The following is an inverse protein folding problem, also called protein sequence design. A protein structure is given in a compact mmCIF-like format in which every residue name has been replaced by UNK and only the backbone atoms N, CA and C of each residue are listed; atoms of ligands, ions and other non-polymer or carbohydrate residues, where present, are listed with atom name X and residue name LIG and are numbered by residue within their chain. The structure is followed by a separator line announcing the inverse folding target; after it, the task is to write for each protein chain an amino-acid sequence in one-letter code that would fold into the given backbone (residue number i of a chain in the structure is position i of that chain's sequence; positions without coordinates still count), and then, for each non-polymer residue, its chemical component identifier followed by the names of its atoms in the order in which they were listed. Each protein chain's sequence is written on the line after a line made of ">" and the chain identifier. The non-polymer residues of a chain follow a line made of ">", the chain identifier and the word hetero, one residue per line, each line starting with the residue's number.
data_IF_834319677705
#
_entry.id   IF_834319677705
#
_cell.length_a   1.000
_cell.length_b   1.000
_cell.length_c   1.000
_cell.angle_alpha   90.00
_cell.angle_beta   90.00
_cell.angle_gamma   90.00
#
_symmetry.space_group_name_H-M   'P 1'
#
loop_
_entity.id
_entity.type
_entity.pdbx_description
1 polymer ?
#
# COMPACT_ATOMS: atom_id res chain seq x y z
N UNK A 1 -3.06 33.06 37.18
CA UNK A 1 -3.08 31.56 36.96
C UNK A 1 -2.30 30.76 35.35
N UNK A 2 -1.14 30.68 35.55
CA UNK A 2 -0.36 30.20 34.71
C UNK A 2 -0.56 28.94 34.63
N UNK A 3 -1.32 28.68 32.80
CA UNK A 3 -1.52 27.10 32.39
C UNK A 3 -0.25 26.72 32.00
N UNK A 4 0.33 26.23 32.29
CA UNK A 4 1.34 25.27 32.15
C UNK A 4 2.40 25.07 30.92
N UNK A 5 3.70 25.34 31.04
CA UNK A 5 3.93 25.59 29.79
C UNK A 5 4.41 24.24 28.71
N UNK A 6 3.91 25.04 27.25
CA UNK A 6 3.82 24.09 25.75
C UNK A 6 2.80 22.21 26.40
N UNK A 7 2.08 22.55 26.16
CA UNK A 7 1.61 21.22 25.48
C UNK A 7 2.50 20.76 24.49
N UNK A 8 3.01 19.63 24.20
CA UNK A 8 4.28 19.36 22.86
C UNK A 8 3.63 19.04 21.72
N UNK A 9 2.97 20.04 21.27
CA UNK A 9 2.32 20.47 20.23
C UNK A 9 2.75 18.55 19.07
N UNK A 10 3.94 18.93 19.02
CA UNK A 10 4.81 17.93 17.76
C UNK A 10 5.10 16.68 18.78
N UNK A 11 4.77 16.56 20.20
CA UNK A 11 5.17 15.33 20.77
C UNK A 11 4.59 13.84 20.88
N UNK A 12 5.19 12.84 21.23
CA UNK A 12 4.32 11.47 21.39
C UNK A 12 3.32 11.89 21.93
N UNK A 13 2.85 12.18 22.85
CA UNK A 13 1.54 12.85 23.75
C UNK A 13 0.64 13.14 22.83
N UNK A 14 1.00 14.02 22.10
CA UNK A 14 -0.24 14.71 21.01
C UNK A 14 -0.75 13.39 20.10
N UNK A 15 0.09 12.81 19.38
CA UNK A 15 -0.10 11.69 18.84
C UNK A 15 -1.07 10.45 19.33
N UNK A 16 -0.98 10.25 20.70
CA UNK A 16 -1.19 9.07 21.38
C UNK A 16 -2.66 9.69 21.54
N UNK A 17 -2.49 10.89 22.41
CA UNK A 17 -3.86 11.46 22.80
C UNK A 17 -4.73 11.56 21.54
N UNK A 18 -4.63 11.41 20.44
CA UNK A 18 -5.12 11.66 19.50
C UNK A 18 -6.03 10.45 18.72
N UNK A 19 -4.40 9.68 18.49
CA UNK A 19 -4.99 7.94 17.98
C UNK A 19 -5.38 7.71 18.99
N UNK A 20 -5.60 7.54 20.31
CA UNK A 20 -5.86 6.94 21.07
C UNK A 20 -6.88 6.89 21.52
N UNK A 21 -7.51 8.59 21.61
CA UNK A 21 -8.34 9.32 21.95
C UNK A 21 -9.74 9.11 20.63
N UNK A 22 -9.22 8.79 19.72
CA UNK A 22 -9.96 8.61 18.51
C UNK A 22 -10.39 6.86 18.51
N UNK A 23 -9.62 6.40 18.70
CA UNK A 23 -10.08 4.60 19.06
C UNK A 23 -11.00 4.07 19.65
N UNK A 24 -10.63 4.88 21.43
CA UNK A 24 -11.38 4.77 22.17
C UNK A 24 -13.31 5.04 21.54
N UNK A 25 -13.34 6.42 21.18
CA UNK A 25 -14.70 6.75 21.28
C UNK A 25 -15.13 6.42 19.92
N UNK A 26 -14.77 6.15 18.88
CA UNK A 26 -14.90 5.67 17.44
C UNK A 26 -15.66 4.14 18.32
N UNK A 27 -14.64 3.39 18.99
CA UNK A 27 -15.11 2.44 19.29
C UNK A 27 -16.44 2.21 19.74
N UNK A 28 -16.97 2.83 20.68
CA UNK A 28 -18.99 3.19 21.32
C UNK A 28 -19.57 3.61 20.18
N UNK A 29 -19.20 3.49 18.81
CA UNK A 29 -20.16 3.94 17.74
C UNK A 29 -19.64 3.68 16.48
N UNK A 30 -18.78 2.43 16.45
CA UNK A 30 -17.94 1.74 15.62
C UNK A 30 -19.34 0.51 14.30
N UNK A 31 -19.76 0.43 15.07
CA UNK A 31 -21.40 -0.29 14.42
C UNK A 31 -22.56 0.62 13.67
N UNK A 32 -22.64 1.75 14.40
CA UNK A 32 -23.35 2.60 13.85
C UNK A 32 -22.58 3.27 12.28
N UNK A 33 -21.40 3.71 12.94
CA UNK A 33 -20.78 4.14 11.50
C UNK A 33 -20.57 3.14 10.30
N UNK A 34 -20.14 1.51 11.11
CA UNK A 34 -20.05 1.04 9.97
C UNK A 34 -20.97 0.01 9.04
N UNK A 35 -22.38 -0.11 9.95
CA UNK A 35 -23.65 -0.83 9.51
C UNK A 35 -24.47 0.39 8.89
N UNK A 36 -24.75 1.32 9.90
CA UNK A 36 -26.03 2.41 9.55
C UNK A 36 -25.25 3.51 8.34
N UNK A 37 -23.87 4.17 8.47
CA UNK A 37 -23.80 5.17 7.72
C UNK A 37 -22.98 4.73 6.72
N UNK A 38 -22.45 3.84 6.52
CA UNK A 38 -21.64 3.04 5.25
C UNK A 38 -20.04 3.73 5.63
N UNK A 39 -19.79 4.76 6.50
CA UNK A 39 -18.53 5.33 5.82
C UNK A 39 -17.26 4.68 6.68
N UNK A 40 -16.04 4.42 5.91
CA UNK A 40 -15.05 3.68 5.98
C UNK A 40 -14.02 4.13 7.25
N UNK A 41 -13.48 3.20 8.11
CA UNK A 41 -12.92 3.54 9.07
C UNK A 41 -11.91 4.29 8.69
N UNK A 42 -11.26 3.88 7.69
CA UNK A 42 -9.86 5.09 7.28
C UNK A 42 -9.89 6.87 6.99
N UNK A 43 -10.98 6.23 6.08
CA UNK A 43 -11.85 7.52 5.74
C UNK A 43 -11.80 8.61 7.06
N UNK A 44 -12.63 8.23 8.11
CA UNK A 44 -12.91 8.97 9.61
C UNK A 44 -11.36 9.15 9.98
N UNK A 45 -10.76 8.71 10.17
CA UNK A 45 -9.78 8.38 10.77
C UNK A 45 -8.31 9.53 10.27
N UNK A 46 -8.59 9.74 8.72
CA UNK A 46 -7.96 10.78 8.08
C UNK A 46 -8.67 11.95 8.05
N UNK A 47 -10.15 12.23 8.36
CA UNK A 47 -11.03 13.39 8.89
C UNK A 47 -10.56 13.88 10.11
N UNK A 48 -10.11 12.94 10.56
CA UNK A 48 -9.85 13.56 12.80
C UNK A 48 -7.88 13.85 12.19
N UNK A 49 -7.49 13.40 11.67
CA UNK A 49 -6.06 13.61 11.44
C UNK A 49 -6.32 15.06 10.78
N UNK A 50 -6.64 15.65 9.80
CA UNK A 50 -7.03 16.81 9.40
C UNK A 50 -7.52 17.80 10.18
N UNK A 51 -8.57 17.56 10.90
CA UNK A 51 -8.75 18.32 12.37
C UNK A 51 -7.88 18.84 13.32
N UNK A 52 -7.31 17.77 13.54
CA UNK A 52 -6.28 17.76 14.34
C UNK A 52 -4.72 18.37 13.91
N UNK A 53 -4.50 18.31 12.71
CA UNK A 53 -4.05 18.86 11.69
C UNK A 53 -3.42 20.20 11.89
N UNK A 54 -2.61 20.88 10.80
CA UNK A 54 -1.94 22.02 10.38
C UNK A 54 -2.88 22.88 10.15
N UNK A 55 -3.44 22.09 9.52
CA UNK A 55 -4.76 23.15 8.59
C UNK A 55 -6.05 23.62 9.12
N UNK A 56 -6.59 23.05 10.75
CA UNK A 56 -7.76 23.06 11.34
C UNK A 56 -7.28 23.72 12.54
N UNK A 57 -6.89 22.50 13.70
CA UNK A 57 -6.74 22.93 14.93
C UNK A 57 -4.73 23.07 15.36
N UNK A 58 -4.23 22.86 14.15
CA UNK A 58 -2.77 22.98 14.34
C UNK A 58 -2.11 22.13 15.40
N UNK A 59 -2.98 21.31 16.45
CA UNK A 59 -2.71 20.63 17.32
C UNK A 59 -1.42 19.49 17.62
N UNK A 60 -1.39 18.85 16.16
CA UNK A 60 -0.34 18.37 15.71
C UNK A 60 -0.08 18.40 14.04
N UNK A 61 0.91 19.06 14.41
CA UNK A 61 2.13 19.28 12.45
C UNK A 61 2.78 18.56 12.48
N UNK A 62 3.08 17.49 12.05
CA UNK A 62 4.34 16.80 11.32
C UNK A 62 5.32 17.27 9.98
N UNK A 63 4.94 18.87 9.53
CA UNK A 63 5.62 19.59 8.69
C UNK A 63 6.62 20.55 9.60
N UNK A 64 6.27 20.69 10.85
CA UNK A 64 7.35 21.32 11.87
C UNK A 64 8.58 20.38 12.26
N UNK A 65 8.25 18.95 11.93
CA UNK A 65 9.55 18.24 12.62
C UNK A 65 11.07 18.83 11.93
N UNK A 66 12.22 18.34 12.47
CA UNK A 66 13.24 18.73 12.21
C UNK A 66 13.52 18.02 10.77
N UNK A 67 14.11 18.99 9.91
CA UNK A 67 14.87 18.28 8.62
C UNK A 67 13.22 17.72 7.60
N UNK A 68 12.23 17.81 7.88
CA UNK A 68 10.80 17.64 6.96
C UNK A 68 11.00 15.80 6.91
N UNK A 69 11.57 15.14 8.51
CA UNK A 69 11.22 13.71 8.50
C UNK A 69 10.18 13.00 9.21
N UNK A 70 9.00 14.34 8.78
CA UNK A 70 8.16 13.80 8.49
C UNK A 70 7.42 12.81 6.80
N UNK A 71 8.57 12.66 5.70
CA UNK A 71 8.34 12.33 4.52
C UNK A 71 9.48 10.86 5.14
N UNK A 72 10.37 10.56 5.95
CA UNK A 72 11.23 9.81 6.81
C UNK A 72 10.10 8.63 7.13
N UNK A 73 9.29 9.14 8.07
CA UNK A 73 8.49 8.42 8.95
C UNK A 73 7.26 8.37 8.25
N UNK A 74 6.94 8.72 7.13
CA UNK A 74 5.52 8.18 6.55
C UNK A 74 5.95 6.99 5.84
N UNK A 75 7.43 7.07 5.16
CA UNK A 75 8.18 6.02 4.81
C UNK A 75 8.20 4.55 5.41
N UNK A 76 8.82 4.79 6.52
CA UNK A 76 8.74 3.84 7.84
C UNK A 76 7.37 3.38 7.98
N UNK A 77 6.98 3.74 8.64
CA UNK A 77 5.44 3.77 8.98
C UNK A 77 4.41 3.34 8.26
N UNK A 78 4.77 3.44 6.93
CA UNK A 78 3.91 2.57 5.67
C UNK A 78 4.43 1.38 5.01
N UNK A 79 6.01 1.21 5.44
CA UNK A 79 6.76 -0.19 4.98
C UNK A 79 6.23 -0.97 6.43
N UNK A 80 5.87 -0.79 7.53
CA UNK A 80 5.86 -1.94 8.54
C UNK A 80 3.86 -1.79 8.33
N UNK A 81 3.24 -0.94 7.86
CA UNK A 81 1.48 -1.50 7.48
C UNK A 81 1.87 -2.61 6.44
N UNK A 82 2.26 -1.65 5.45
CA UNK A 82 2.66 -2.63 4.10
C UNK A 82 2.88 -4.23 4.31
N UNK A 83 4.22 -4.51 5.28
CA UNK A 83 4.30 -5.62 5.52
C UNK A 83 3.14 -6.56 5.89
N UNK A 84 2.91 -5.94 7.02
CA UNK A 84 1.91 -7.02 8.23
C UNK A 84 0.62 -7.07 6.99
N UNK A 85 0.02 -6.67 6.36
CA UNK A 85 -1.06 -6.42 5.60
C UNK A 85 -0.98 -7.43 4.41
N UNK A 86 0.51 -6.90 3.58
CA UNK A 86 0.83 -8.03 2.74
C UNK A 86 0.86 -9.60 3.26
N UNK A 87 1.40 -9.61 4.18
CA UNK A 87 1.78 -10.98 5.26
C UNK A 87 0.42 -11.60 5.42
N UNK A 88 -0.32 -10.87 6.31
CA UNK A 88 -2.35 -10.99 6.16
C UNK A 88 -2.84 -11.53 5.07
N UNK A 89 -2.73 -10.70 3.97
CA UNK A 89 -3.21 -11.16 2.62
C UNK A 89 -2.67 -12.36 2.15
N UNK A 90 -1.54 -13.16 2.64
CA UNK A 90 -1.33 -14.75 2.27
C UNK A 90 -2.47 -15.62 3.17
N UNK A 91 -2.53 -15.75 4.47
CA UNK A 91 -2.44 -16.24 5.14
C UNK A 91 -3.73 -17.21 5.36
N UNK A 92 -4.77 -16.35 4.57
CA UNK A 92 -6.31 -17.24 4.96
C UNK A 92 -6.16 -18.41 3.51
N UNK A 93 -5.04 -18.53 2.48
CA UNK A 93 -4.83 -19.16 1.09
C UNK A 93 -4.32 -20.22 1.32
N UNK A 94 -4.66 -21.72 1.12
CA UNK A 94 -3.85 -23.17 1.36
C UNK A 94 -3.46 -22.86 -0.19
N UNK A 95 -3.01 -24.28 -0.50
CA UNK A 95 -2.17 -24.66 -1.95
C UNK A 95 -3.28 -24.71 -3.25
N UNK A 96 -4.20 -25.33 -2.47
CA UNK A 96 -5.33 -25.51 -3.90
C UNK A 96 -6.19 -24.19 -4.74
N UNK A 97 -5.52 -22.95 -3.22
CA UNK A 97 -6.31 -21.57 -3.72
C UNK A 97 -6.00 -21.47 -5.06
N UNK A 98 -4.25 -21.05 -4.41
CA UNK A 98 -3.03 -20.68 -5.18
C UNK A 98 -2.93 -21.46 -6.74
N UNK A 99 -3.34 -23.07 -7.07
CA UNK A 99 -3.09 -23.84 -7.94
C UNK A 99 -4.42 -23.72 -8.60
N UNK A 100 -5.57 -23.39 -8.34
CA UNK A 100 -6.82 -22.78 -9.08
C UNK A 100 -6.49 -21.10 -9.52
N UNK A 101 -6.15 -20.43 -8.64
CA UNK A 101 -6.13 -18.81 -8.98
C UNK A 101 -5.54 -18.38 -10.09
N UNK A 102 -3.92 -19.60 -10.01
CA UNK A 102 -2.55 -18.04 -10.20
C UNK A 102 -2.85 -17.60 -11.78
N UNK A 103 -3.60 -18.00 -12.64
CA UNK A 103 -3.80 -17.68 -13.90
C UNK A 103 -4.47 -16.28 -13.92
N UNK A 104 -5.21 -16.23 -13.57
CA UNK A 104 -6.42 -15.07 -12.95
C UNK A 104 -5.14 -14.09 -12.55
N UNK A 105 -4.60 -14.25 -10.98
CA UNK A 105 -3.32 -13.60 -10.45
C UNK A 105 -2.40 -13.18 -11.47
N UNK A 106 -1.76 -13.79 -11.89
CA UNK A 106 -0.99 -13.63 -13.14
C UNK A 106 -1.43 -12.68 -14.51
N UNK A 107 -2.59 -12.68 -14.65
CA UNK A 107 -3.30 -11.53 -15.50
C UNK A 107 -3.65 -10.43 -14.59
N UNK A 108 -3.66 -10.20 -13.74
CA UNK A 108 -4.08 -8.81 -13.14
C UNK A 108 -2.52 -8.41 -12.39
N UNK A 109 -1.61 -9.11 -12.07
CA UNK A 109 -0.24 -8.32 -11.31
C UNK A 109 0.84 -8.56 -12.80
N UNK A 110 0.57 -9.21 -13.47
CA UNK A 110 1.28 -8.40 -14.81
C UNK A 110 0.89 -8.10 -15.71
N UNK A 111 0.37 -7.87 -16.77
CA UNK A 111 -0.41 -7.12 -18.25
C UNK A 111 -1.22 -5.68 -17.65
N UNK A 112 -2.05 -6.05 -16.61
CA UNK A 112 -3.25 -5.29 -16.08
C UNK A 112 -2.07 -4.36 -15.55
N UNK A 113 -1.02 -4.59 -14.26
CA UNK A 113 -0.29 -3.32 -13.88
C UNK A 113 0.46 -2.83 -14.90
N UNK A 114 1.10 -3.42 -15.86
CA UNK A 114 1.82 -2.95 -16.95
C UNK A 114 1.13 -1.97 -17.66
N UNK A 115 -0.19 -2.57 -17.81
CA UNK A 115 -1.05 -0.86 -18.31
C UNK A 115 -1.31 0.01 -17.46
N UNK A 116 -2.07 -0.35 -16.43
CA UNK A 116 -2.07 0.79 -15.36
C UNK A 116 -1.18 1.73 -14.76
N UNK A 117 0.20 1.65 -14.70
CA UNK A 117 1.60 2.14 -14.88
C UNK A 117 1.59 2.88 -15.90
N UNK A 118 1.44 2.27 -17.72
CA UNK A 118 1.77 3.24 -18.62
C UNK A 118 0.57 4.35 -19.14
N UNK A 119 -1.11 3.84 -18.22
CA UNK A 119 -2.18 4.29 -18.95
C UNK A 119 -1.77 5.83 -17.47
N UNK A 120 -1.27 5.74 -16.38
CA UNK A 120 -1.14 6.89 -15.18
C UNK A 120 -0.24 7.14 -15.74
N UNK A 121 0.73 7.01 -16.08
CA UNK A 121 2.40 7.62 -16.26
C UNK A 121 1.78 8.65 -17.29
N UNK A 122 0.87 8.18 -18.47
CA UNK A 122 0.59 8.81 -19.81
C UNK A 122 -0.36 9.52 -18.97
N UNK A 123 -1.49 9.66 -18.64
CA UNK A 123 -2.25 10.84 -18.09
C UNK A 123 -1.20 11.94 -17.11
N UNK A 124 -0.85 11.26 -16.35
CA UNK A 124 0.45 12.52 -15.70
C UNK A 124 0.91 13.04 -16.29
N UNK A 125 1.45 12.53 -17.44
CA UNK A 125 2.28 13.39 -18.25
C UNK A 125 1.18 14.55 -19.27
N UNK A 126 0.05 13.90 -19.55
CA UNK A 126 -0.62 14.69 -20.48
C UNK A 126 -1.34 15.69 -19.48
N UNK A 127 -1.95 15.42 -18.06
CA UNK A 127 -2.61 16.65 -17.78
C UNK A 127 -1.79 17.46 -16.39
N UNK A 128 -0.61 17.06 -15.92
CA UNK A 128 0.43 17.54 -15.23
C UNK A 128 1.70 18.25 -16.18
N UNK A 129 1.81 18.40 -17.27
CA UNK A 129 3.13 18.39 -18.28
C UNK A 129 4.35 18.64 -17.29
N UNK A 130 4.88 17.24 -16.48
CA UNK A 130 5.89 17.17 -15.98
C UNK A 130 6.79 16.54 -17.12
N UNK A 131 7.73 16.28 -16.81
CA UNK A 131 8.85 15.35 -17.79
C UNK A 131 8.09 14.23 -17.67
N UNK A 132 8.43 13.49 -19.04
CA UNK A 132 8.32 11.96 -19.37
C UNK A 132 8.18 10.97 -18.34
N UNK A 133 9.62 11.13 -17.39
CA UNK A 133 10.27 10.37 -17.10
C UNK A 133 9.86 10.54 -15.49
N UNK A 134 9.09 11.57 -14.86
CA UNK A 134 8.80 11.95 -13.92
C UNK A 134 7.32 11.60 -13.69
N UNK A 135 6.89 11.23 -15.10
CA UNK A 135 4.97 10.75 -15.13
C UNK A 135 5.57 9.20 -14.71
N UNK A 136 6.57 8.96 -15.09
CA UNK A 136 6.74 7.27 -14.87
C UNK A 136 7.02 6.57 -13.62
N UNK A 137 7.75 7.77 -12.45
CA UNK A 137 8.21 7.80 -11.43
C UNK A 137 6.38 7.95 -11.40
N UNK A 138 5.67 8.90 -11.02
CA UNK A 138 4.47 8.75 -10.35
C UNK A 138 3.44 7.70 -11.02
N UNK A 139 3.60 7.70 -12.21
CA UNK A 139 2.73 6.20 -12.54
C UNK A 139 3.11 4.80 -11.74
N UNK A 140 4.16 4.42 -11.75
CA UNK A 140 5.10 3.28 -10.32
C UNK A 140 4.42 3.19 -9.31
N UNK A 141 4.61 4.92 -8.77
CA UNK A 141 4.01 5.06 -7.49
C UNK A 141 2.55 5.05 -7.11
N UNK A 142 1.59 5.13 -8.04
CA UNK A 142 0.61 5.11 -8.10
C UNK A 142 -0.54 4.02 -8.96
N UNK A 143 0.58 2.37 -9.35
CA UNK A 143 0.50 1.84 -9.76
C UNK A 143 0.07 0.41 -8.66
N UNK A 144 0.50 0.19 -7.71
CA UNK A 144 0.04 -0.44 -6.60
C UNK A 144 -1.43 0.19 -6.24
N UNK A 145 -1.82 -1.17 -5.57
CA UNK A 145 -2.94 -1.09 -5.28
C UNK A 145 -3.09 -1.74 -3.47
N UNK A 146 -4.31 -0.20 -2.63
CA UNK A 146 -3.93 -0.84 -1.39
C UNK A 146 -4.31 -1.68 -0.30
N UNK A 147 -3.86 -2.91 0.31
CA UNK A 147 -4.39 -3.57 0.75
C UNK A 147 -5.31 -3.11 1.83
N UNK A 148 -5.35 -1.91 2.59
CA UNK A 148 -5.73 -1.39 3.59
C UNK A 148 -7.30 -1.29 3.42
N UNK A 149 -7.50 -0.17 2.32
CA UNK A 149 -8.41 0.29 1.75
C UNK A 149 -9.28 -1.00 1.02
N UNK A 150 -8.52 -1.68 0.49
CA UNK A 150 -9.47 -3.00 -0.38
C UNK A 150 -10.20 -3.81 0.75
N UNK A 151 -9.58 -3.99 2.00
CA UNK A 151 -10.09 -5.26 3.12
C UNK A 151 -10.80 -4.28 3.74
N UNK A 152 -10.80 -2.83 3.99
CA UNK A 152 -12.14 -2.04 4.53
C UNK A 152 -13.14 -1.74 3.86
N UNK A 153 -13.16 -2.14 2.40
CA UNK A 153 -14.64 -1.97 1.86
C UNK A 153 -15.00 -3.95 1.35
N UNK A 154 -13.96 -4.61 1.39
CA UNK A 154 -14.01 -5.83 0.56
C UNK A 154 -14.49 -6.71 1.97
N UNK A 155 -14.56 -6.38 3.00
CA UNK A 155 -14.95 -7.15 4.35
C UNK A 155 -16.26 -6.50 5.17
N UNK A 156 -16.73 -7.52 5.52
CA UNK A 156 -17.92 -7.03 6.54
C UNK A 156 -19.13 -7.26 5.95
N UNK A 157 -20.18 -7.00 6.97
CA UNK A 157 -21.70 -7.73 6.09
C UNK A 157 -22.28 -6.95 5.12
N UNK A 158 -21.89 -5.75 4.59
CA UNK A 158 -22.18 -5.45 3.41
C UNK A 158 -21.52 -5.77 2.32
N UNK A 159 -19.96 -5.86 2.38
CA UNK A 159 -19.69 -6.84 1.47
C UNK A 159 -20.24 -8.09 1.29
N UNK A 160 -20.36 -8.97 2.30
CA UNK A 160 -21.00 -10.10 2.22
C UNK A 160 -22.16 -10.65 1.50
N UNK A 161 -22.69 -9.27 1.56
CA UNK A 161 -23.99 -9.24 0.40
C UNK A 161 -24.18 -8.95 -0.80
N UNK A 162 -23.11 -8.09 -1.28
CA UNK A 162 -22.86 -7.82 -2.33
C UNK A 162 -22.10 -8.26 -3.20
N UNK A 163 -20.92 -8.24 -2.96
CA UNK A 163 -19.42 -8.75 -3.40
C UNK A 163 -19.29 -10.22 -3.35
N UNK A 164 -19.22 -11.03 -4.47
CA UNK A 164 -18.74 -12.64 -4.33
C UNK A 164 -17.58 -12.89 -3.70
N UNK A 165 -17.74 -14.31 -2.88
CA UNK A 165 -16.55 -14.46 -2.05
C UNK A 165 -15.17 -14.27 -2.93
N UNK A 166 -15.71 -15.01 -4.39
CA UNK A 166 -14.20 -15.49 -5.56
C UNK A 166 -13.83 -13.77 -5.60
N UNK A 167 -14.36 -12.66 -5.74
CA UNK A 167 -13.67 -10.90 -5.91
C UNK A 167 -12.79 -10.72 -4.54
N UNK A 168 -13.62 -11.15 -3.48
CA UNK A 168 -13.28 -10.86 -2.65
C UNK A 168 -11.93 -10.96 -2.03
N UNK A 169 -11.85 -12.65 -2.29
CA UNK A 169 -10.42 -13.28 -2.35
C UNK A 169 -9.55 -12.83 -3.37
N UNK A 170 -9.78 -12.42 -4.98
CA UNK A 170 -9.09 -12.10 -5.97
C UNK A 170 -8.69 -11.04 -5.14
N UNK A 171 -9.11 -9.91 -5.17
CA UNK A 171 -8.68 -8.92 -4.67
C UNK A 171 -8.15 -8.04 -3.41
N UNK A 172 -7.82 -9.41 -2.88
CA UNK A 172 -7.44 -9.16 -1.75
C UNK A 172 -6.09 -9.81 -1.73
N UNK A 173 -5.50 -10.75 -2.13
CA UNK A 173 -4.11 -11.94 -3.19
C UNK A 173 -3.86 -10.60 -3.75
N UNK A 174 -4.27 -10.18 -4.63
CA UNK A 174 -4.04 -8.72 -6.32
C UNK A 174 -3.48 -7.87 -5.01
N UNK A 175 -4.04 -7.13 -4.22
CA UNK A 175 -3.53 -6.12 -3.29
C UNK A 175 -2.34 -6.34 -2.37
N UNK A 176 -2.29 -7.55 -2.15
CA UNK A 176 -0.59 -7.84 -1.54
C UNK A 176 0.51 -7.71 -2.72
N UNK A 177 -0.17 -8.74 -3.63
CA UNK A 177 0.96 -8.77 -4.85
C UNK A 177 1.13 -7.73 -5.62
N UNK A 178 0.52 -6.47 -5.64
CA UNK A 178 0.94 -5.91 -6.74
C UNK A 178 2.18 -4.60 -6.44
N UNK A 179 1.61 -4.47 -4.82
CA UNK A 179 2.98 -3.52 -3.92
C UNK A 179 4.89 -4.50 -4.87
N UNK A 180 4.48 -5.98 -4.72
CA UNK A 180 5.46 -6.69 -4.87
C UNK A 180 5.80 -6.15 -6.15
N UNK A 181 4.85 -6.40 -7.06
CA UNK A 181 5.39 -6.49 -9.04
C UNK A 181 5.39 -4.57 -9.14
N UNK A 182 5.31 -3.98 -8.50
CA UNK A 182 5.42 -2.02 -8.94
C UNK A 182 6.87 -1.83 -8.79
N UNK A 183 8.10 -2.89 -8.07
CA UNK A 183 9.33 -2.58 -7.98
C UNK A 183 9.57 -2.68 -9.04
N UNK A 184 10.02 -3.62 -10.32
CA UNK A 184 10.60 -3.48 -10.85
C UNK A 184 10.15 -1.54 -11.88
N UNK A 185 8.50 -2.07 -12.18
CA UNK A 185 8.19 -0.34 -12.50
C UNK A 185 9.15 0.95 -12.37
N UNK A 186 9.11 0.62 -10.86
CA UNK A 186 9.86 2.15 -9.63
C UNK A 186 11.23 2.17 -10.49
N UNK A 187 12.08 0.97 -10.02
CA UNK A 187 13.05 0.83 -10.48
C UNK A 187 13.67 1.49 -11.95
N UNK A 188 12.70 1.12 -13.07
CA UNK A 188 12.90 1.46 -14.17
C UNK A 188 12.60 2.98 -14.36
N UNK A 189 12.02 3.55 -13.73
CA UNK A 189 11.37 4.83 -13.56
C UNK A 189 12.80 5.53 -13.34
N UNK A 190 13.50 5.13 -11.88
CA UNK A 190 14.31 5.92 -11.12
C UNK A 190 15.98 5.85 -12.16
N UNK A 191 16.08 4.42 -12.83
CA UNK A 191 17.29 4.59 -13.76
C UNK A 191 17.02 4.99 -14.84
N UNK A 192 15.97 5.44 -15.08
CA UNK A 192 15.99 6.23 -16.53
C UNK A 192 15.83 7.67 -15.83
N UNK A 193 15.42 8.58 -14.86
CA UNK A 193 15.46 9.71 -14.36
C UNK A 193 17.24 9.95 -13.86
N UNK A 194 18.17 8.81 -13.73
CA UNK A 194 19.01 8.63 -13.84
C UNK A 194 20.15 9.26 -15.13
N UNK A 195 19.64 8.89 -15.85
CA UNK A 195 20.12 8.76 -17.97
C UNK A 195 19.93 9.92 -17.82
N UNK A 196 18.49 10.66 -17.54
CA UNK A 196 17.98 11.63 -18.40
C UNK A 196 18.06 13.54 -17.71
N UNK A 197 17.93 13.49 -16.39
CA UNK A 197 17.73 14.31 -15.74
C UNK A 197 18.98 14.48 -14.78
N UNK A 198 20.49 13.60 -15.33
CA UNK A 198 21.80 14.06 -14.79
C UNK A 198 21.94 14.14 -12.79
N UNK A 199 21.32 12.51 -12.74
CA UNK A 199 21.44 12.47 -10.69
C UNK A 199 22.79 12.30 -10.89
N UNK A 200 24.03 12.75 -9.75
CA UNK A 200 25.33 12.55 -9.69
C UNK A 200 24.74 11.08 -8.06
N UNK A 201 23.53 10.35 -8.57
CA UNK A 201 23.84 9.25 -7.86
C UNK A 201 25.09 8.46 -7.33
N UNK A 202 25.34 7.69 -8.64
CA UNK A 202 26.58 7.42 -8.66
C UNK A 202 27.89 7.88 -9.68
N UNK A 203 29.11 7.43 -9.80
CA UNK A 203 30.11 7.90 -10.40
C UNK A 203 30.24 7.17 -11.35
N UNK A 204 29.16 6.29 -12.26
CA UNK A 204 28.89 6.01 -13.60
C UNK A 204 28.14 6.04 -14.53
N UNK A 205 28.37 7.41 -15.36
CA UNK A 205 27.41 7.78 -16.49
C UNK A 205 26.74 7.05 -16.74
N UNK A 206 25.57 6.57 -17.19
CA UNK A 206 24.77 5.83 -18.41
C UNK A 206 25.08 6.22 -19.31
N UNK A 207 25.53 5.53 -20.36
CA UNK A 207 25.86 6.36 -22.08
C UNK A 207 24.92 6.00 -23.03
N UNK A 208 23.80 4.92 -22.72
CA UNK A 208 23.40 4.73 -23.60
C UNK A 208 22.12 3.85 -23.04
N UNK A 209 21.09 3.97 -23.78
CA UNK A 209 19.22 3.62 -23.05
C UNK A 209 19.64 1.96 -22.70
N UNK A 210 20.77 1.14 -24.22
CA UNK A 210 21.26 -0.37 -23.66
C UNK A 210 21.44 -0.76 -22.16
N UNK A 211 22.41 0.69 -21.64
CA UNK A 211 23.25 0.61 -20.25
C UNK A 211 22.01 0.11 -19.24
N UNK A 212 21.22 1.55 -18.94
CA UNK A 212 19.85 1.24 -18.03
C UNK A 212 19.42 0.25 -18.38
N UNK A 213 18.80 -0.13 -19.49
CA UNK A 213 18.03 -1.73 -19.24
C UNK A 213 19.06 -2.79 -19.02
N UNK A 214 20.05 -3.32 -19.26
CA UNK A 214 20.44 -3.88 -18.61
C UNK A 214 20.94 -3.35 -17.05
N UNK A 215 21.42 -2.24 -16.82
CA UNK A 215 21.24 -2.26 -14.77
C UNK A 215 20.41 -2.45 -14.43
N UNK A 216 18.85 -1.89 -15.16
CA UNK A 216 17.55 -2.59 -14.39
C UNK A 216 17.36 -3.72 -14.59
N UNK A 217 18.00 -4.49 -15.16
CA UNK A 217 17.61 -6.05 -15.57
C UNK A 217 18.20 -6.72 -14.34
N UNK A 218 19.95 -6.38 -14.19
CA UNK A 218 20.62 -6.86 -13.24
C UNK A 218 20.18 -6.67 -11.82
N UNK A 219 20.33 -5.19 -11.64
CA UNK A 219 19.91 -4.95 -10.36
C UNK A 219 18.37 -4.98 -9.58
N UNK A 220 17.77 -4.60 -10.53
CA UNK A 220 16.13 -4.19 -10.34
C UNK A 220 15.10 -5.42 -10.50
N UNK A 221 15.58 -6.39 -11.81
CA UNK A 221 15.02 -7.68 -11.86
C UNK A 221 15.72 -8.68 -10.87
N UNK A 222 16.98 -9.25 -11.67
CA UNK A 222 17.50 -10.49 -11.02
C UNK A 222 18.08 -10.28 -9.29
N UNK A 223 18.70 -9.17 -9.10
CA UNK A 223 19.06 -9.19 -7.88
C UNK A 223 17.90 -8.69 -6.62
N UNK A 224 17.13 -7.15 -6.60
CA UNK A 224 16.23 -7.09 -5.85
C UNK A 224 14.97 -7.95 -6.03
N UNK A 225 14.47 -8.22 -7.36
CA UNK A 225 13.34 -9.56 -7.30
C UNK A 225 13.37 -10.89 -7.00
N UNK A 226 14.05 -11.42 -8.03
CA UNK A 226 14.40 -12.77 -7.90
C UNK A 226 15.26 -13.15 -6.45
N UNK A 227 16.07 -12.54 -6.12
CA UNK A 227 17.11 -12.95 -4.89
C UNK A 227 15.40 -12.73 -3.62
N UNK A 228 14.90 -11.20 -3.69
CA UNK A 228 13.74 -11.52 -2.58
C UNK A 228 12.78 -12.61 -2.78
N UNK A 229 12.26 -13.46 -4.23
CA UNK A 229 11.51 -14.26 -4.06
C UNK A 229 12.28 -15.85 -3.26
N UNK A 230 13.71 -15.59 -3.52
CA UNK A 230 14.66 -17.14 -2.90
C UNK A 230 14.50 -16.37 -1.31
N UNK A 231 14.72 -15.72 -0.67
CA UNK A 231 14.83 -15.22 0.56
C UNK A 231 13.30 -15.29 1.60
N UNK A 232 12.36 -14.63 0.63
CA UNK A 232 11.10 -14.81 0.85
C UNK A 232 10.56 -16.52 1.10
N UNK A 233 11.02 -17.16 -0.25
CA UNK A 233 10.68 -18.82 0.17
C UNK A 233 11.18 -19.65 1.23
N UNK A 234 12.63 -19.04 1.79
CA UNK A 234 13.98 -19.69 2.49
C UNK A 234 12.91 -19.25 4.05
N UNK A 235 12.81 -18.26 4.53
CA UNK A 235 12.65 -17.30 5.25
C UNK A 235 10.81 -17.84 5.59
N UNK A 236 10.11 -18.13 4.89
CA UNK A 236 8.81 -18.48 4.93
C UNK A 236 8.48 -20.04 5.02
N UNK A 237 9.37 -20.41 4.55
CA UNK A 237 8.87 -21.98 4.76
C UNK A 237 9.96 -22.66 5.73
N UNK A 238 10.73 -21.90 6.19
CA UNK A 238 11.83 -22.48 7.75
C UNK A 238 10.65 -22.10 8.50
N UNK A 239 10.78 -20.75 8.41
CA UNK A 239 9.75 -20.47 10.08
C UNK A 239 8.42 -20.88 10.16
N UNK A 240 7.39 -21.81 8.98
CA UNK A 240 6.44 -22.45 9.21
C UNK A 240 7.02 -23.95 9.52
N UNK A 241 7.99 -24.55 9.53
CA UNK A 241 8.51 -25.58 9.71
C UNK A 241 9.05 -25.47 11.02
N UNK A 242 9.65 -24.47 11.31
CA UNK A 242 10.34 -24.34 12.61
C UNK A 242 9.07 -23.96 13.71
N UNK A 243 8.08 -23.47 13.50
CA UNK A 243 6.51 -23.07 14.14
C UNK A 243 5.87 -24.45 14.67
N UNK A 244 5.93 -25.10 13.17
CA UNK A 244 5.47 -26.14 13.85
C UNK A 244 5.93 -27.30 14.57
N UNK A 245 7.31 -28.01 14.05
CA UNK A 245 8.14 -28.33 15.06
C UNK A 245 8.08 -28.17 16.93
N UNK A 246 8.02 -26.85 17.08
CA UNK A 246 8.15 -26.20 18.18
C UNK A 246 6.82 -26.45 18.89
N UNK A 247 5.61 -26.11 17.97
CA UNK A 247 3.97 -26.54 18.29
C UNK A 247 3.97 -28.51 18.61
N UNK A 248 4.59 -29.15 18.06
CA UNK A 248 4.37 -30.64 18.60
C UNK A 248 5.38 -30.92 19.90
N UNK A 249 6.35 -30.31 19.38
CA UNK A 249 7.47 -30.33 21.28
C UNK A 249 6.35 -29.39 22.07
N UNK A 250 5.83 -28.71 21.94
CA UNK A 250 5.41 -27.98 23.51
C UNK A 250 6.05 -26.46 23.98
N UNK A 251 7.05 -26.26 23.24
CA UNK A 251 7.81 -25.03 23.47
C UNK A 251 7.31 -23.54 22.79
N UNK A 252 5.96 -23.42 22.20
CA UNK A 252 5.17 -22.08 22.02
C UNK A 252 3.85 -22.29 22.62
N UNK A 253 3.44 -21.47 22.86
CA UNK A 253 2.04 -20.78 23.83
C UNK A 253 1.06 -20.34 22.26
N UNK A 254 0.23 -20.30 22.59
CA UNK A 254 -0.46 -19.86 21.32
C UNK A 254 -0.66 -18.41 21.18
N UNK A 255 -0.74 -17.42 22.52
CA UNK A 255 -0.23 -16.51 22.32
C UNK A 255 0.85 -15.68 21.15
N UNK A 256 1.95 -16.75 21.19
CA UNK A 256 2.93 -16.40 20.59
C UNK A 256 2.70 -16.95 19.18
N UNK A 257 2.02 -18.54 19.27
CA UNK A 257 1.74 -18.67 17.46
C UNK A 257 0.53 -17.07 16.84
N UNK A 258 -0.25 -16.39 17.68
CA UNK A 258 -0.81 -15.57 16.93
C UNK A 258 0.53 -14.37 16.77
N UNK A 259 1.33 -14.12 17.56
CA UNK A 259 1.79 -13.12 16.92
C UNK A 259 2.78 -13.15 16.38
N UNK A 260 3.14 -14.11 15.87
CA UNK A 260 4.57 -15.15 15.33
C UNK A 260 4.03 -14.15 13.65
N UNK A 261 2.98 -14.04 12.92
CA UNK A 261 2.87 -14.13 11.42
C UNK A 261 3.24 -11.97 11.30
N UNK A 262 2.85 -11.01 12.63
CA UNK A 262 3.63 -10.22 12.70
C UNK A 262 4.90 -9.62 12.31
N UNK A 263 5.49 -10.43 13.53
CA UNK A 263 7.38 -10.69 13.88
C UNK A 263 7.43 -11.12 12.60
N UNK A 264 7.34 -11.71 12.02
CA UNK A 264 7.93 -12.59 10.50
C UNK A 264 7.64 -11.99 9.43
N UNK A 265 6.36 -11.25 9.25
CA UNK A 265 6.79 -9.99 8.04
C UNK A 265 7.33 -8.94 8.27
N UNK A 266 7.60 -8.49 9.72
CA UNK A 266 8.10 -7.31 10.58
C UNK A 266 9.91 -7.66 10.06
N UNK A 267 10.39 -9.04 10.16
CA UNK A 267 11.76 -9.85 9.98
C UNK A 267 11.80 -9.95 9.14
N UNK A 268 11.30 -10.36 7.60
CA UNK A 268 11.21 -10.52 6.56
C UNK A 268 11.33 -9.30 5.93
N UNK A 269 10.84 -8.39 5.93
CA UNK A 269 11.05 -6.56 5.73
C UNK A 269 12.57 -6.30 5.68
N UNK A 270 12.86 -6.95 7.26
CA UNK A 270 14.04 -5.59 7.61
C UNK A 270 15.61 -6.37 7.30
N UNK A 271 15.29 -8.08 7.17
CA UNK A 271 16.57 -8.74 6.11
C UNK A 271 16.69 -8.14 4.77
N UNK A 272 15.50 -8.38 4.28
CA UNK A 272 15.39 -7.58 2.90
C UNK A 272 16.00 -6.32 2.68
N UNK A 273 15.25 -5.21 2.99
CA UNK A 273 15.54 -3.95 3.27
C UNK A 273 16.93 -3.65 3.37
N UNK A 274 17.38 -4.38 4.55
CA UNK A 274 19.28 -4.67 4.68
C UNK A 274 20.04 -5.06 3.56
N UNK A 275 19.71 -5.97 3.08
CA UNK A 275 20.33 -6.81 1.73
C UNK A 275 19.83 -5.87 0.34
N UNK A 276 18.63 -5.02 0.69
CA UNK A 276 18.44 -4.14 -0.27
C UNK A 276 17.68 -4.31 -1.42
N UNK A 277 17.09 -5.14 -1.28
CA UNK A 277 15.84 -6.57 -2.46
C UNK A 277 14.33 -5.70 -2.32
N UNK A 278 13.90 -6.57 -3.37
CA UNK A 278 12.26 -6.29 -3.19
C UNK A 278 11.84 -6.78 -2.42
N UNK A 279 11.82 -5.69 -0.95
CA UNK A 279 11.25 -6.27 0.64
C UNK A 279 9.95 -6.53 0.55
N UNK A 280 8.72 -5.81 -0.09
CA UNK A 280 7.24 -6.42 -0.14
C UNK A 280 7.45 -7.68 -0.90
N UNK A 281 8.36 -8.03 -2.26
CA UNK A 281 7.76 -9.24 -2.87
C UNK A 281 8.09 -10.42 -1.35
N UNK A 282 9.81 -9.98 -0.92
CA UNK A 282 10.37 -11.11 0.12
C UNK A 282 8.94 -11.37 1.07
N UNK A 283 8.18 -10.69 2.00
CA UNK A 283 7.40 -10.67 2.71
C UNK A 283 6.22 -11.22 1.97
N UNK A 284 5.82 -11.34 0.57
CA UNK A 284 4.38 -11.70 0.08
C UNK A 284 4.89 -13.32 -0.02
N UNK A 285 5.64 -13.36 -0.84
CA UNK A 285 6.29 -14.67 -1.23
C UNK A 285 6.77 -15.62 0.16
N UNK A 286 7.00 -14.67 1.57
CA UNK A 286 7.11 -15.35 2.79
C UNK A 286 5.84 -15.53 3.53
N UNK A 287 4.50 -14.86 3.08
CA UNK A 287 3.43 -15.41 3.46
C UNK A 287 3.13 -16.12 2.83
N UNK A 288 2.93 -16.86 1.79
CA UNK A 288 2.23 -17.29 0.70
C UNK A 288 2.78 -18.91 1.24
N UNK A 289 4.65 -19.08 1.40
CA UNK A 289 5.00 -20.63 2.01
C UNK A 289 4.93 -20.69 3.11
N UNK A 290 4.58 -19.75 3.82
CA UNK A 290 4.11 -19.66 5.25
C UNK A 290 2.92 -20.25 5.70
N UNK A 291 1.48 -20.19 5.12
CA UNK A 291 0.36 -20.04 4.85
C UNK A 291 0.16 -21.63 3.93
N UNK A 292 1.15 -22.31 3.44
CA UNK A 292 0.82 -23.08 2.15
C UNK A 292 0.06 -24.37 2.22
N UNK A 293 0.19 -25.32 3.96
CA UNK A 293 -0.47 -25.96 3.99
C UNK A 293 -1.77 -25.54 5.17
N UNK A 294 -2.21 -24.64 5.26
CA UNK A 294 -3.10 -24.15 5.83
C UNK A 294 -2.90 -24.49 7.16
N UNK A 295 -2.13 -24.82 8.00
CA UNK A 295 -1.87 -25.44 9.48
C UNK A 295 -1.79 -24.09 10.16
N UNK A 296 -1.32 -23.39 10.14
CA UNK A 296 -1.64 -21.60 10.87
C UNK A 296 -3.39 -21.55 10.04
N UNK A 297 -3.60 -21.10 9.35
CA UNK A 297 -5.04 -21.08 9.31
C UNK A 297 -6.07 -21.35 10.26
N UNK A 298 -5.90 -22.55 10.45
CA UNK A 298 -6.63 -23.10 11.33
C UNK A 298 -6.25 -23.31 12.83
N UNK A 299 -5.29 -23.06 12.68
CA UNK A 299 -4.27 -22.70 14.30
C UNK A 299 -5.31 -20.88 14.79
N UNK A 300 -5.19 -20.52 13.91
CA UNK A 300 -5.80 -18.91 13.75
C UNK A 300 -7.19 -18.52 13.98
N UNK A 301 -7.94 -19.78 12.78
CA UNK A 301 -9.09 -19.59 13.05
C UNK A 301 -10.07 -18.83 13.87
N UNK A 302 -10.10 -19.33 14.77
CA UNK A 302 -10.68 -18.40 16.31
C UNK A 302 -10.46 -17.14 16.42
N UNK A 303 -9.23 -16.62 16.51
CA UNK A 303 -8.44 -15.63 16.44
C UNK A 303 -8.29 -14.52 15.50
N UNK A 304 -8.87 -12.89 16.49
CA UNK A 304 -9.32 -11.76 15.51
C UNK A 304 -8.03 -11.13 15.93
N UNK A 305 -7.00 -11.37 16.71
CA UNK A 305 -6.17 -10.48 17.02
C UNK A 305 -5.30 -10.15 15.51
N UNK A 306 -5.01 -10.99 14.11
CA UNK A 306 -4.39 -10.09 13.38
C UNK A 306 -5.39 -8.87 13.10
N UNK A 307 -6.67 -9.20 12.91
CA UNK A 307 -7.57 -8.18 12.77
C UNK A 307 -7.84 -7.01 13.39
N UNK A 308 -7.85 -6.83 14.37
CA UNK A 308 -7.35 -6.14 15.61
C UNK A 308 -6.16 -5.59 15.56
N UNK A 309 -4.89 -5.73 15.00
CA UNK A 309 -3.60 -5.01 15.01
C UNK A 309 -3.63 -4.39 13.51
N UNK A 310 -4.59 -4.86 12.80
CA UNK A 310 -4.32 -4.08 11.07
C UNK A 310 -5.49 -3.23 11.21
N UNK A 311 -6.17 -2.95 11.82
CA UNK A 311 -7.44 -2.17 12.38
C UNK A 311 -6.60 -1.19 13.03
N UNK A 312 -5.96 -1.18 13.92
CA UNK A 312 -5.54 -0.41 15.07
C UNK A 312 -4.12 0.50 14.26
N UNK A 313 -3.63 -0.18 13.43
CA UNK A 313 -2.40 0.46 12.66
C UNK A 313 -2.77 0.68 11.53
N UNK A 314 -3.78 0.95 10.50
CA UNK A 314 -4.46 1.13 9.93
C UNK A 314 -4.99 2.70 10.28
N UNK A 315 -5.70 2.51 11.35
CA UNK A 315 -6.03 3.98 11.96
C UNK A 315 -5.12 5.18 11.97
N UNK A 316 -4.00 4.45 13.35
CA UNK A 316 -3.16 5.26 13.55
C UNK A 316 -2.39 5.93 12.20
N UNK A 317 -2.56 5.21 11.00
CA UNK A 317 -1.50 5.61 9.91
C UNK A 317 -2.41 6.44 9.62
N UNK A 318 -3.85 6.70 8.85
CA UNK A 318 -4.55 7.31 8.55
C UNK A 318 -4.73 8.92 9.38
N UNK A 319 -4.69 8.48 10.67
CA UNK A 319 -4.63 10.13 11.43
C UNK A 319 -3.34 10.44 11.08
N UNK A 320 -2.38 10.20 11.16
CA UNK A 320 -1.30 10.50 10.76
C UNK A 320 -0.81 11.13 9.22
N UNK A 321 -1.82 10.41 8.64
CA UNK A 321 -1.75 10.79 7.42
C UNK A 321 -2.70 11.78 6.64
N UNK A 322 -3.89 12.00 7.26
CA UNK A 322 -4.63 13.31 7.96
C UNK A 322 -4.05 14.56 8.09
N UNK A 323 -3.08 14.66 8.72
CA UNK A 323 -2.40 15.37 9.48
C UNK A 323 -1.15 15.98 8.67
N UNK A 324 -0.66 15.14 7.51
CA UNK A 324 0.59 15.17 6.44
C UNK A 324 0.24 15.94 5.16
N UNK A 325 -1.38 15.72 5.16
CA UNK A 325 -1.97 16.44 3.74
C UNK A 325 -1.37 17.34 3.01
N UNK A 326 -0.40 17.87 2.51
CA UNK A 326 0.05 19.36 2.37
C UNK A 326 -1.40 19.95 1.25
N UNK A 327 -2.08 20.90 2.04
CA UNK A 327 -3.46 21.32 1.06
C UNK A 327 -2.82 22.58 0.32
N UNK A 328 -1.91 23.34 0.90
CA UNK A 328 -1.20 24.35 0.24
C UNK A 328 -0.62 24.41 -1.11
N UNK A 329 -0.15 23.34 -1.69
CA UNK A 329 0.62 22.33 -2.24
C UNK A 329 -0.48 21.75 -3.37
N UNK A 330 -1.74 22.01 -3.24
CA UNK A 330 -2.92 21.38 -4.29
C UNK A 330 -3.32 22.68 -5.47
N UNK A 331 -2.24 23.82 -5.06
CA UNK A 331 -3.03 24.68 -6.17
C UNK A 331 -2.03 25.31 -6.11
N UNK A 332 -0.91 24.71 -7.10
CA UNK A 332 0.54 25.65 -7.46
C UNK A 332 0.33 25.95 -8.66
N UNK A 333 1.27 27.06 -9.00
CA UNK A 333 1.54 27.25 -10.60
C UNK A 333 1.42 26.14 -11.43
N UNK A 334 2.68 25.49 -11.44
CA UNK A 334 3.04 23.85 -11.91
C UNK A 334 1.68 23.01 -12.19
N UNK A 335 0.84 23.04 -11.11
CA UNK A 335 0.00 22.05 -10.82
C UNK A 335 -1.11 23.07 -10.09
N UNK A 336 -2.56 23.23 -11.42
CA UNK A 336 -3.55 24.03 -10.67
C UNK A 336 -4.35 22.77 -10.19
N UNK A 337 -5.11 23.46 -9.48
CA UNK A 337 -5.91 22.37 -8.56
C UNK A 337 -7.15 21.55 -9.64
N UNK A 338 -7.54 22.21 -10.94
CA UNK A 338 -8.56 21.15 -11.67
C UNK A 338 -7.95 20.08 -12.29
N UNK A 339 -6.25 20.37 -12.69
CA UNK A 339 -5.24 19.53 -13.38
C UNK A 339 -5.72 17.84 -12.43
N UNK A 340 -5.49 18.49 -10.80
CA UNK A 340 -5.96 16.98 -9.82
C UNK A 340 -6.96 16.44 -9.87
N UNK A 341 -8.17 17.34 -10.30
CA UNK A 341 -9.33 17.20 -10.03
C UNK A 341 -9.78 16.35 -11.55
N UNK A 342 -8.83 16.46 -12.69
CA UNK A 342 -8.98 15.78 -14.26
C UNK A 342 -7.94 14.55 -14.01
N UNK A 343 -7.20 14.70 -13.34
CA UNK A 343 -6.27 13.86 -12.77
C UNK A 343 -7.14 12.64 -12.23
N UNK A 344 -7.41 12.88 -10.91
CA UNK A 344 -8.51 11.76 -10.42
C UNK A 344 -9.55 11.34 -10.88
N UNK A 345 -10.19 11.64 -12.00
CA UNK A 345 -11.48 11.38 -12.88
C UNK A 345 -10.69 10.31 -13.91
N UNK A 346 -9.45 10.79 -14.70
CA UNK A 346 -8.87 10.28 -15.51
C UNK A 346 -8.27 8.53 -14.84
N UNK A 347 -7.82 8.80 -13.75
CA UNK A 347 -7.44 7.31 -13.08
C UNK A 347 -8.59 6.79 -12.71
N UNK A 348 -9.58 7.28 -12.16
CA UNK A 348 -10.74 6.11 -11.92
C UNK A 348 -11.17 5.20 -12.88
N UNK A 349 -11.19 6.07 -14.42
CA UNK A 349 -12.34 5.53 -15.14
C UNK A 349 -11.31 4.78 -16.26
N UNK A 350 -10.08 5.29 -16.26
CA UNK A 350 -9.14 4.90 -17.51
C UNK A 350 -7.59 3.78 -17.23
N UNK A 351 -7.57 4.21 -15.75
CA UNK A 351 -6.56 3.39 -15.19
C UNK A 351 -6.26 1.36 -15.31
N UNK A 352 -7.72 1.11 -14.83
CA UNK A 352 -7.60 -0.04 -14.68
C UNK A 352 -8.93 -0.68 -15.41
N UNK A 353 -10.13 -0.08 -15.09
CA UNK A 353 -11.53 -0.34 -16.02
C UNK A 353 -11.14 -1.06 -16.81
N UNK A 354 -10.51 -0.21 -17.94
CA UNK A 354 -10.22 -0.78 -19.68
C UNK A 354 -9.68 -2.29 -19.32
N UNK A 355 -8.58 -2.59 -18.90
CA UNK A 355 -7.52 -3.38 -18.76
C UNK A 355 -8.15 -4.69 -18.29
N UNK A 356 -9.03 -4.42 -17.44
CA UNK A 356 -9.71 -5.71 -16.49
C UNK A 356 -10.83 -6.12 -17.02
N UNK A 357 -11.39 -4.98 -18.13
CA UNK A 357 -12.52 -4.92 -19.13
C UNK A 357 -12.29 -6.43 -20.27
N UNK A 358 -11.11 -6.13 -20.89
CA UNK A 358 -10.44 -6.34 -22.05
C UNK A 358 -9.84 -7.69 -21.29
N UNK A 359 -9.25 -7.99 -20.32
CA UNK A 359 -8.34 -9.12 -19.63
C UNK A 359 -9.86 -9.93 -19.02
N UNK A 360 -10.87 -9.48 -18.92
CA UNK A 360 -12.35 -10.64 -18.20
C UNK A 360 -11.93 -12.23 -18.96
N UNK A 361 -11.90 -12.49 -20.41
CA UNK A 361 -11.91 -13.82 -21.18
C UNK A 361 -10.78 -14.52 -20.34
N UNK A 362 -9.77 -14.44 -19.30
CA UNK A 362 -8.54 -15.21 -19.32
C UNK A 362 -8.70 -14.98 -17.76
N UNK A 363 -9.17 -13.98 -16.90
CA UNK A 363 -10.22 -13.95 -15.43
C UNK A 363 -11.27 -14.53 -15.03
N UNK A 364 -10.59 -16.50 -15.45
CA UNK A 364 -11.12 -17.43 -15.09
C UNK A 364 -11.93 -17.31 -13.89
N UNK A 365 -11.80 -16.77 -12.18
CA UNK A 365 -12.60 -16.67 -11.38
C UNK A 365 -13.73 -15.92 -11.11
N UNK A 366 -13.54 -14.87 -12.11
CA UNK A 366 -14.83 -14.01 -12.50
C UNK A 366 -16.02 -14.75 -13.11
N UNK A 367 -17.27 -14.90 -12.70
CA UNK A 367 -18.54 -15.16 -12.76
C UNK A 367 -19.37 -15.03 -14.35
N UNK A 368 -19.17 -13.13 -14.08
CA UNK A 368 -19.95 -12.39 -14.56
C UNK A 368 -19.24 -10.72 -15.18
N UNK A 369 -19.60 -10.27 -16.07
CA UNK A 369 -18.81 -8.82 -16.88
C UNK A 369 -19.47 -8.04 -15.75
N UNK A 370 -20.25 -7.55 -14.65
CA UNK A 370 -20.26 -7.06 -13.48
C UNK A 370 -19.30 -7.11 -12.23
N UNK A 371 -18.69 -8.23 -11.97
CA UNK A 371 -17.74 -8.79 -11.04
C UNK A 371 -16.63 -8.39 -12.02
N UNK A 372 -16.88 -8.53 -13.24
CA UNK A 372 -15.38 -7.35 -13.89
C UNK A 372 -15.36 -6.08 -13.61
N UNK A 373 -16.44 -5.25 -14.01
CA UNK A 373 -16.33 -3.77 -14.06
C UNK A 373 -16.33 -3.38 -12.47
N UNK A 374 -16.58 -4.24 -11.32
CA UNK A 374 -16.31 -3.97 -9.88
C UNK A 374 -15.13 -4.62 -10.02
N UNK A 375 -14.38 -5.17 -10.22
CA UNK A 375 -12.66 -5.65 -9.80
C UNK A 375 -12.13 -4.47 -10.93
N UNK A 376 -12.68 -3.80 -11.90
CA UNK A 376 -12.10 -3.06 -12.71
C UNK A 376 -11.75 -1.62 -12.25
N UNK A 377 -13.44 -1.05 -11.59
CA UNK A 377 -13.67 0.23 -10.63
C UNK A 377 -12.85 -0.01 -9.51
N UNK A 378 -12.96 -0.79 -8.57
CA UNK A 378 -12.28 -1.25 -7.34
C UNK A 378 -11.16 -1.07 -7.45
N UNK A 379 -10.22 0.07 -7.52
CA UNK A 379 -8.46 -0.23 -7.21
C UNK A 379 -8.01 1.22 -6.62
N UNK A 380 -8.25 0.85 -5.09
CA UNK A 380 -7.80 2.20 -4.26
C UNK A 380 -6.71 2.29 -4.13
N UNK A 381 -6.09 3.47 -4.33
CA UNK A 381 -4.74 3.82 -4.11
C UNK A 381 -4.44 4.50 -2.29
N UNK A 382 -3.62 4.12 -1.95
CA UNK A 382 -3.86 4.24 -0.59
C UNK A 382 -2.01 4.05 -0.02
N UNK A 383 -1.89 3.43 1.35
CA UNK A 383 -0.57 3.67 1.79
C UNK A 383 0.94 3.05 0.75
N UNK A 384 0.59 2.33 0.04
CA UNK A 384 1.56 1.93 -0.80
C UNK A 384 2.36 3.05 -1.62
N UNK A 385 1.22 3.91 -2.62
CA UNK A 385 1.68 5.28 -2.94
C UNK A 385 2.55 6.05 -1.61
N UNK A 386 2.14 6.46 -0.73
CA UNK A 386 2.96 7.01 0.03
C UNK A 386 4.28 6.59 0.42
N UNK A 387 4.45 5.53 0.73
CA UNK A 387 5.91 5.20 0.74
C UNK A 387 6.57 5.15 -0.28
N UNK A 388 6.30 5.03 -2.19
CA UNK A 388 6.41 4.81 -2.79
C UNK A 388 7.15 6.20 -3.13
N UNK A 389 6.72 7.77 -2.87
CA UNK A 389 6.48 8.79 -3.12
C UNK A 389 7.46 9.27 -2.21
N UNK A 390 7.63 8.85 -0.72
CA UNK A 390 8.39 9.26 -0.17
C UNK A 390 9.92 8.69 -0.51
N UNK A 391 10.10 6.96 -0.34
CA UNK A 391 11.02 6.72 -1.23
C UNK A 391 11.50 7.39 -2.54
N UNK A 392 10.93 7.22 -3.41
CA UNK A 392 11.27 8.28 -4.59
C UNK A 392 12.10 10.01 -4.06
N UNK A 393 11.41 10.44 -3.43
CA UNK A 393 12.52 11.77 -3.17
C UNK A 393 13.51 11.25 -2.41
N UNK A 394 13.44 10.44 -1.12
CA UNK A 394 14.77 9.44 -0.19
C UNK A 394 16.07 9.55 -1.50
N UNK A 395 15.45 8.69 -2.58
CA UNK A 395 16.26 8.34 -3.76
C UNK A 395 16.59 9.81 -4.46
N UNK A 396 16.14 10.57 -4.56
CA UNK A 396 16.61 12.00 -4.59
C UNK A 396 15.62 13.02 -5.54
N UNK A 397 14.15 12.17 -5.93
CA UNK A 397 13.56 12.40 -7.29
C UNK A 397 13.44 13.70 -6.86
N UNK A 398 13.70 15.05 -7.77
CA UNK A 398 13.60 16.36 -7.22
C UNK A 398 12.51 16.86 -7.78
N UNK A 399 11.29 16.43 -8.54
CA UNK A 399 10.49 16.86 -9.33
C UNK A 399 9.33 16.95 -8.28
N UNK A 400 8.89 18.45 -7.83
CA UNK A 400 8.12 18.74 -6.55
C UNK A 400 6.72 18.45 -6.49
N UNK A 401 6.46 17.71 -7.92
CA UNK A 401 5.19 17.57 -8.04
C UNK A 401 4.38 16.28 -7.58
N UNK A 402 5.75 15.08 -7.47
CA UNK A 402 5.21 13.84 -7.13
C UNK A 402 4.55 13.90 -5.61
N UNK A 403 5.17 14.38 -4.60
CA UNK A 403 4.20 14.64 -3.53
C UNK A 403 2.82 15.27 -3.30
N UNK A 404 2.54 15.92 -3.73
CA UNK A 404 1.04 16.95 -3.75
C UNK A 404 0.44 16.01 -4.89
N UNK A 405 0.50 15.52 -5.99
CA UNK A 405 -0.31 14.20 -6.84
C UNK A 405 -0.22 13.51 -6.28
N UNK A 406 1.11 12.64 -5.53
CA UNK A 406 0.78 11.10 -4.76
C UNK A 406 -0.46 11.45 -4.03
N UNK A 407 -0.14 12.25 -3.01
CA UNK A 407 -1.20 12.90 -1.41
C UNK A 407 -2.75 12.95 -2.11
N UNK A 408 -2.95 14.08 -3.04
CA UNK A 408 -3.74 14.51 -3.69
C UNK A 408 -4.57 13.16 -3.96
N UNK A 409 -4.11 11.84 -4.89
CA UNK A 409 -4.69 10.82 -5.66
C UNK A 409 -5.09 9.90 -4.20
N UNK A 410 -4.13 9.69 -3.13
CA UNK A 410 -4.46 8.99 -1.86
C UNK A 410 -5.50 9.51 -1.05
N UNK A 411 -5.92 10.51 -1.23
CA UNK A 411 -6.78 11.71 -0.85
C UNK A 411 -8.11 10.82 -1.30
N UNK A 412 -7.98 11.68 -2.70
CA UNK A 412 -9.18 11.31 -3.86
C UNK A 412 -9.66 9.61 -3.31
N UNK A 413 -9.06 8.76 -3.44
CA UNK A 413 -9.17 7.81 -3.63
C UNK A 413 -10.17 7.50 -2.10
N UNK A 414 -9.77 7.55 -1.02
CA UNK A 414 -10.38 7.44 0.49
C UNK A 414 -11.63 8.28 0.03
N UNK A 415 -11.57 9.30 -0.42
CA UNK A 415 -12.86 10.02 -0.17
C UNK A 415 -13.94 8.89 -1.36
N UNK A 416 -13.60 8.89 -2.67
CA UNK A 416 -14.24 7.38 -3.35
C UNK A 416 -14.73 6.24 -3.41
N UNK A 417 -13.88 5.61 -2.60
CA UNK A 417 -14.16 4.17 -2.12
C UNK A 417 -14.01 4.11 -0.56
N UNK A 418 -14.29 5.36 0.23
CA UNK A 418 -14.48 4.65 1.53
C UNK A 418 -15.69 5.49 1.67
N UNK A 419 -16.27 6.41 0.86
CA UNK A 419 -17.87 6.69 0.76
C UNK A 419 -18.43 5.54 0.03
N UNK A 420 -18.87 4.37 0.69
CA UNK A 420 -19.65 3.15 0.43
C UNK A 420 -20.86 4.02 -0.07
N UNK A 421 -21.03 4.40 -1.40
CA UNK A 421 -22.56 5.01 -1.90
C UNK A 421 -23.54 3.55 -1.93
N UNK A 422 -24.58 4.06 -1.36
CA UNK A 422 -25.76 3.13 -1.11
C UNK A 422 -26.57 3.11 -2.68
#
# INVERSE_FOLDING_TARGET
>A
MAIHPSLEQNGVPASLLIVGGFTVLFSFVSLIVKERLFISQPLLATLVGVLFGPVALNFWDPFAWEQGAWLSVTRQFGACIIAIQIFASCLPFTKIWWMENWQSLAVMLLPVSAYMWMATSLLVWAIVRCSFVNALIIGAVLTPTDPVLANSIVKGRFADMHVSRAVQELLSVESGGNDAVAIPYFSLALFLVEFYEYFDLHDYKLKSLGDVFLKWFLEGVLYEVVLAVVLGFVLGYGARWLLEESEERGWIDNESILAFSIALSLFVLGVADILGLASFFAVWVAGICFAWDGWFAEQTKNSHLQEVIDNLLSTAFFIYFGTTVPFSSFNSESVPIWHLVLLSLGLLFLRRLPAVSVAYPLLRKLNNHHEAYFVGWFGPIGVGALWYAAYAVDKGAVDPVIVPVTWWMVLTSLVVHGARYV
#
